data_IF_291175759087
#
_entry.id   IF_291175759087
#
_cell.length_a   1.000
_cell.length_b   1.000
_cell.length_c   1.000
_cell.angle_alpha   90.00
_cell.angle_beta   90.00
_cell.angle_gamma   90.00
#
_symmetry.space_group_name_H-M   'P 1'
#
loop_
_entity.id
_entity.type
_entity.pdbx_description
1 polymer ?
#
# COMPACT_ATOMS: atom_id res chain seq x y z
N UNK A 1 -31.83 -7.64 -26.04
CA UNK A 1 -31.04 -9.24 -25.46
C UNK A 1 -30.08 -8.29 -24.62
N UNK A 2 -30.36 -8.88 -22.76
CA UNK A 2 -29.32 -8.84 -22.32
C UNK A 2 -28.15 -9.59 -22.23
N UNK A 3 -26.89 -9.07 -22.90
CA UNK A 3 -25.88 -10.06 -23.38
C UNK A 3 -24.69 -10.28 -22.25
N UNK A 4 -24.25 -11.32 -21.90
CA UNK A 4 -23.63 -11.27 -20.56
C UNK A 4 -22.22 -10.46 -20.52
N UNK A 5 -21.28 -9.57 -20.40
CA UNK A 5 -20.61 -9.01 -20.51
C UNK A 5 -19.47 -9.56 -19.91
N UNK A 6 -18.57 -10.46 -20.07
CA UNK A 6 -17.45 -11.20 -19.81
C UNK A 6 -16.27 -10.61 -20.32
N UNK A 7 -15.94 -9.49 -18.99
CA UNK A 7 -14.96 -8.69 -19.39
C UNK A 7 -13.81 -9.34 -18.40
N UNK A 8 -12.64 -9.63 -19.16
CA UNK A 8 -11.37 -10.01 -18.05
C UNK A 8 -10.19 -8.63 -17.63
N UNK A 9 -10.48 -9.15 -16.73
CA UNK A 9 -9.00 -7.65 -16.05
C UNK A 9 -7.93 -8.21 -16.61
N UNK A 10 -6.82 -7.38 -17.00
CA UNK A 10 -5.74 -8.28 -16.81
C UNK A 10 -4.70 -7.05 -16.25
N UNK A 11 -3.65 -7.49 -15.43
CA UNK A 11 -2.73 -6.76 -15.06
C UNK A 11 -1.18 -6.87 -15.42
N UNK A 12 -0.24 -6.24 -14.79
CA UNK A 12 1.38 -7.09 -15.15
C UNK A 12 1.51 -7.87 -14.39
N UNK A 13 3.25 -8.35 -14.54
CA UNK A 13 3.59 -9.11 -13.84
C UNK A 13 3.67 -8.98 -12.19
N UNK A 14 3.68 -9.64 -11.51
CA UNK A 14 4.37 -9.34 -10.17
C UNK A 14 6.15 -9.33 -10.15
N UNK A 15 5.64 -8.28 -9.43
CA UNK A 15 7.68 -7.57 -8.63
C UNK A 15 7.65 -7.38 -7.85
N UNK A 16 8.53 -7.75 -7.06
CA UNK A 16 9.04 -7.86 -5.39
C UNK A 16 10.37 -7.63 -5.40
N UNK A 17 10.73 -6.44 -4.90
CA UNK A 17 12.52 -6.00 -4.95
C UNK A 17 12.96 -7.10 -3.44
N UNK A 18 12.22 -7.99 -3.05
CA UNK A 18 12.96 -9.07 -2.26
C UNK A 18 13.12 -10.24 -2.97
N UNK A 19 12.46 -10.34 -3.86
CA UNK A 19 12.59 -11.92 -4.77
C UNK A 19 11.74 -12.69 -4.20
N UNK A 20 10.28 -12.78 -3.21
CA UNK A 20 9.49 -12.99 -2.65
C UNK A 20 8.67 -13.55 -3.88
N UNK A 21 8.18 -14.64 -3.64
CA UNK A 21 7.44 -15.23 -5.33
C UNK A 21 5.99 -14.56 -4.62
N UNK A 22 5.12 -14.20 -6.13
CA UNK A 22 3.47 -14.25 -6.20
C UNK A 22 2.72 -14.91 -4.93
N UNK A 23 2.18 -14.54 -3.65
CA UNK A 23 0.90 -15.52 -3.28
C UNK A 23 -0.37 -15.46 -3.87
N UNK A 24 -0.97 -14.06 -3.87
CA UNK A 24 -2.11 -13.79 -4.38
C UNK A 24 -2.36 -12.26 -4.94
N UNK A 25 -3.70 -12.34 -5.50
CA UNK A 25 -3.68 -10.85 -6.05
C UNK A 25 -5.11 -10.33 -5.61
N UNK A 26 -5.41 -9.39 -5.28
CA UNK A 26 -7.07 -9.01 -5.07
C UNK A 26 -7.54 -8.03 -5.76
N UNK A 27 -8.48 -8.52 -6.32
CA UNK A 27 -9.30 -7.33 -7.34
C UNK A 27 -10.43 -7.14 -6.83
N UNK A 28 -10.46 -5.55 -7.30
CA UNK A 28 -11.19 -5.04 -6.20
C UNK A 28 -11.69 -3.93 -7.55
N UNK A 29 -13.79 -3.90 -7.90
CA UNK A 29 -14.12 -3.24 -8.90
C UNK A 29 -14.80 -2.06 -8.15
N UNK A 30 -15.19 -0.70 -8.34
CA UNK A 30 -16.10 0.12 -7.65
C UNK A 30 -16.72 1.18 -8.91
N UNK A 31 -17.87 1.44 -8.56
CA UNK A 31 -18.76 1.66 -8.90
C UNK A 31 -18.00 3.90 -9.31
N UNK A 32 -17.83 3.66 -10.79
CA UNK A 32 -18.03 5.45 -10.53
C UNK A 32 -18.47 6.50 -10.20
N UNK A 33 -20.17 6.31 -9.56
CA UNK A 33 -21.28 6.98 -9.58
C UNK A 33 -20.86 7.30 -8.36
N UNK A 34 -20.41 6.52 -7.36
CA UNK A 34 -20.05 6.36 -5.99
C UNK A 34 -19.20 5.81 -4.84
N UNK A 35 -18.25 5.37 -6.05
CA UNK A 35 -17.25 4.79 -5.35
C UNK A 35 -17.37 3.61 -4.15
N UNK A 36 -18.44 2.97 -4.40
CA UNK A 36 -18.89 1.75 -4.02
C UNK A 36 -18.73 0.29 -4.51
N UNK A 37 -18.12 -0.61 -3.76
CA UNK A 37 -17.01 -1.97 -3.75
C UNK A 37 -18.50 -2.74 -4.72
N UNK A 38 -18.24 -2.80 -5.65
CA UNK A 38 -19.38 -3.35 -6.42
C UNK A 38 -19.00 -5.13 -6.82
N UNK A 39 -17.56 -5.39 -6.83
CA UNK A 39 -16.96 -6.52 -6.29
C UNK A 39 -15.71 -6.44 -6.20
N UNK A 40 -15.59 -7.30 -5.09
CA UNK A 40 -13.76 -7.80 -4.44
C UNK A 40 -14.02 -9.43 -4.40
N UNK A 41 -12.82 -9.59 -4.95
CA UNK A 41 -12.21 -11.03 -4.84
C UNK A 41 -11.08 -11.30 -3.92
N UNK A 42 -11.32 -10.78 -2.88
CA UNK A 42 -10.30 -10.82 -1.75
C UNK A 42 -9.29 -11.53 -2.29
N UNK A 43 -8.45 -11.63 -1.45
CA UNK A 43 -6.93 -12.84 -2.09
C UNK A 43 -7.07 -14.01 -2.54
N UNK A 44 -7.13 -14.22 -3.91
CA UNK A 44 -6.80 -14.78 -4.64
C UNK A 44 -5.49 -15.63 -5.17
N UNK A 45 -5.71 -16.66 -4.55
CA UNK A 45 -4.22 -17.39 -5.18
C UNK A 45 -4.11 -18.07 -6.64
N UNK A 46 -5.07 -17.67 -7.41
CA UNK A 46 -5.53 -18.97 -8.87
C UNK A 46 -5.53 -17.42 -9.62
N UNK A 47 -6.28 -16.63 -9.44
CA UNK A 47 -6.34 -15.43 -10.52
C UNK A 47 -5.39 -14.61 -10.04
N UNK A 48 -3.58 -14.95 -10.06
CA UNK A 48 -3.11 -13.82 -10.25
C UNK A 48 -2.09 -12.41 -10.72
N UNK A 49 -2.72 -13.10 -12.08
CA UNK A 49 -2.41 -11.41 -13.29
C UNK A 49 -3.35 -11.40 -13.98
N UNK A 50 -4.65 -11.71 -14.06
CA UNK A 50 -6.16 -11.63 -15.00
C UNK A 50 -7.26 -12.31 -14.30
N UNK A 51 -8.39 -11.62 -14.08
CA UNK A 51 -9.50 -11.99 -13.02
C UNK A 51 -10.68 -11.96 -14.46
N UNK A 52 -11.40 -13.10 -14.85
CA UNK A 52 -12.94 -12.42 -15.62
C UNK A 52 -13.66 -12.18 -14.46
N UNK A 53 -14.34 -11.06 -14.61
CA UNK A 53 -15.21 -10.77 -13.71
C UNK A 53 -16.72 -11.50 -14.11
N UNK A 54 -17.04 -11.78 -12.72
CA UNK A 54 -18.39 -12.45 -12.60
C UNK A 54 -19.78 -11.40 -13.57
N UNK A 55 -20.10 -12.96 -14.00
CA UNK A 55 -21.35 -12.33 -14.95
C UNK A 55 -22.62 -11.54 -13.62
N UNK A 56 -23.13 -10.12 -14.37
CA UNK A 56 -23.96 -9.52 -12.89
C UNK A 56 -23.47 -8.44 -12.56
N UNK A 57 -22.20 -8.67 -12.13
CA UNK A 57 -21.25 -7.50 -11.38
C UNK A 57 -21.00 -5.97 -12.10
N UNK A 58 -20.98 -6.28 -13.35
CA UNK A 58 -21.02 -5.20 -14.24
C UNK A 58 -22.62 -4.66 -14.98
N UNK A 59 -22.75 -3.64 -15.27
CA UNK A 59 -24.48 -3.07 -15.70
C UNK A 59 -23.59 -2.09 -17.16
N UNK A 60 -24.47 -2.24 -17.88
CA UNK A 60 -24.39 -1.70 -18.79
C UNK A 60 -24.74 -0.27 -18.76
N UNK A 61 -23.91 1.03 -19.69
CA UNK A 61 -24.34 2.31 -19.34
C UNK A 61 -23.82 2.70 -18.01
N UNK A 62 -23.06 2.23 -17.36
CA UNK A 62 -22.08 2.67 -15.91
C UNK A 62 -20.81 2.67 -16.19
N UNK A 63 -20.08 3.21 -15.44
CA UNK A 63 -18.75 3.71 -15.79
C UNK A 63 -18.24 2.76 -14.21
N UNK A 64 -17.02 2.13 -14.02
CA UNK A 64 -16.35 1.73 -13.32
C UNK A 64 -14.59 1.70 -13.03
N UNK A 65 -14.32 1.68 -12.01
CA UNK A 65 -12.96 1.87 -11.59
C UNK A 65 -12.22 0.65 -10.96
N UNK A 66 -11.03 -0.42 -11.80
CA UNK A 66 -10.72 -1.19 -10.87
C UNK A 66 -9.58 -0.82 -9.93
N UNK A 67 -9.16 -1.85 -9.69
CA UNK A 67 -7.69 -1.65 -9.14
C UNK A 67 -6.98 -3.36 -8.26
N UNK A 68 -5.76 -3.37 -8.32
CA UNK A 68 -5.52 -5.11 -7.93
C UNK A 68 -4.37 -4.79 -7.17
N UNK A 69 -4.17 -5.41 -5.93
CA UNK A 69 -3.10 -5.68 -5.04
C UNK A 69 -2.97 -6.98 -4.86
N UNK A 70 -1.63 -7.22 -4.94
CA UNK A 70 -0.67 -8.19 -4.98
C UNK A 70 -0.05 -8.30 -3.58
N UNK A 71 -0.05 -9.55 -3.15
CA UNK A 71 0.45 -10.31 -1.86
C UNK A 71 1.42 -11.20 -2.03
N UNK A 72 2.71 -10.85 -1.52
CA UNK A 72 4.17 -12.01 -1.88
C UNK A 72 3.71 -13.27 -1.01
N UNK A 73 4.53 -13.96 -0.88
CA UNK A 73 4.96 -15.44 -0.41
C UNK A 73 5.08 -15.39 1.44
N UNK A 74 5.18 -13.73 1.79
CA UNK A 74 5.37 -14.04 2.99
C UNK A 74 3.98 -13.37 3.88
N UNK A 75 3.19 -12.72 3.45
CA UNK A 75 1.94 -12.20 2.97
C UNK A 75 1.96 -10.69 3.63
N UNK A 76 3.29 -10.34 2.60
CA UNK A 76 3.40 -8.82 2.39
C UNK A 76 2.55 -8.26 1.32
N UNK A 77 2.36 -7.03 1.77
CA UNK A 77 1.37 -5.97 0.66
C UNK A 77 2.01 -4.90 0.49
N UNK A 78 2.01 -3.59 -0.09
CA UNK A 78 2.91 -2.77 -0.45
C UNK A 78 2.38 -1.69 1.13
N UNK A 79 3.88 -0.53 1.57
CA UNK A 79 3.57 -0.24 3.50
C UNK A 79 2.86 1.13 2.42
N UNK A 80 1.90 1.79 3.62
CA UNK A 80 1.24 2.68 3.51
C UNK A 80 1.54 3.59 5.15
N UNK A 81 1.91 5.18 4.57
CA UNK A 81 2.72 5.46 5.57
C UNK A 81 1.55 7.05 5.58
N UNK A 82 1.35 6.69 7.19
CA UNK A 82 0.80 8.00 7.58
C UNK A 82 1.39 8.72 8.32
N UNK A 83 0.64 10.13 8.78
CA UNK A 83 1.66 11.04 9.74
C UNK A 83 0.46 11.78 10.22
N UNK A 84 1.10 12.57 11.27
CA UNK A 84 0.07 13.29 12.11
C UNK A 84 1.27 14.00 13.31
N UNK A 85 0.35 15.21 13.02
CA UNK A 85 1.30 16.11 14.63
C UNK A 85 0.66 15.62 15.84
N UNK A 86 1.77 15.33 16.99
CA UNK A 86 1.35 14.89 18.53
C UNK A 86 0.82 16.05 18.90
N UNK A 87 -0.06 16.46 19.80
CA UNK A 87 -1.04 17.48 20.01
C UNK A 87 -0.09 17.65 21.14
N UNK A 88 0.23 18.85 22.20
CA UNK A 88 1.61 19.00 23.24
C UNK A 88 2.53 19.02 22.89
N UNK A 89 3.31 17.87 22.16
CA UNK A 89 4.87 18.31 22.10
C UNK A 89 4.91 18.26 20.74
N UNK A 90 4.46 18.96 20.23
CA UNK A 90 4.88 19.66 18.42
C UNK A 90 5.68 18.76 17.74
N UNK A 91 6.08 17.43 18.36
CA UNK A 91 6.90 16.42 17.35
C UNK A 91 5.96 15.61 16.09
N UNK A 92 6.53 15.71 14.96
CA UNK A 92 5.87 14.63 13.64
C UNK A 92 5.90 13.43 14.17
N UNK A 93 4.64 12.71 14.21
CA UNK A 93 4.77 11.41 13.98
C UNK A 93 4.41 10.65 13.11
N UNK A 94 5.30 9.46 12.52
CA UNK A 94 5.10 8.69 11.51
C UNK A 94 4.39 7.12 11.77
N UNK A 95 4.08 6.76 10.97
CA UNK A 95 2.86 4.97 11.28
C UNK A 95 3.29 4.67 9.90
N UNK A 96 3.89 3.40 10.10
CA UNK A 96 3.70 2.60 9.13
C UNK A 96 3.04 1.45 9.10
N UNK A 97 1.77 1.43 7.83
CA UNK A 97 1.04 -0.09 7.98
C UNK A 97 1.03 -0.73 6.93
N UNK A 98 0.77 -2.09 6.98
CA UNK A 98 0.22 -2.65 6.08
C UNK A 98 -0.71 -2.43 4.85
N UNK A 99 -1.14 -1.82 3.24
CA UNK A 99 -1.94 -1.64 2.76
C UNK A 99 -3.21 -2.04 3.11
N UNK A 100 -3.15 -3.43 3.14
CA UNK A 100 -4.36 -4.14 3.57
C UNK A 100 -5.04 -3.58 4.36
N UNK A 101 -4.16 -3.30 5.36
CA UNK A 101 -4.87 -3.18 7.02
C UNK A 101 -3.75 -4.12 8.05
N UNK A 102 -3.90 -5.64 7.88
CA UNK A 102 -3.17 -6.14 8.72
C UNK A 102 -2.14 -6.03 9.39
N UNK A 103 -2.06 -6.42 10.62
CA UNK A 103 -0.69 -6.29 11.33
C UNK A 103 0.63 -6.73 11.07
N UNK A 104 1.56 -5.58 10.60
CA UNK A 104 2.99 -5.70 10.52
C UNK A 104 3.67 -6.60 11.88
N UNK A 105 4.23 -7.97 11.13
CA UNK A 105 5.22 -8.45 11.88
C UNK A 105 6.99 -8.30 11.85
N UNK A 106 7.46 -8.70 13.15
CA UNK A 106 8.85 -8.19 13.38
C UNK A 106 10.01 -8.64 12.28
N UNK A 107 10.04 -9.69 11.22
CA UNK A 107 10.27 -10.00 10.01
C UNK A 107 10.68 -9.24 8.82
N UNK A 108 9.09 -8.87 9.11
CA UNK A 108 8.86 -7.69 8.08
C UNK A 108 9.12 -6.26 8.35
N UNK A 109 9.17 -5.93 9.29
CA UNK A 109 9.88 -4.29 9.54
C UNK A 109 11.33 -4.59 10.18
N UNK A 110 11.70 -5.20 9.99
CA UNK A 110 13.45 -4.87 10.04
C UNK A 110 13.84 -5.10 8.93
N UNK A 111 13.29 -5.33 7.39
CA UNK A 111 13.16 -4.90 6.15
C UNK A 111 12.69 -3.25 6.01
N UNK A 112 12.19 -2.68 6.48
CA UNK A 112 11.29 -1.63 6.50
C UNK A 112 12.46 -0.42 7.10
N UNK A 113 12.97 0.51 5.49
CA UNK A 113 13.72 1.32 5.71
C UNK A 113 12.66 3.18 5.26
N UNK A 114 12.81 3.97 6.38
CA UNK A 114 12.03 4.89 6.46
C UNK A 114 13.31 6.08 6.18
N UNK A 115 12.90 7.17 4.95
CA UNK A 115 13.50 8.33 4.76
C UNK A 115 13.13 9.59 4.71
N UNK A 116 13.79 10.60 5.10
CA UNK A 116 13.88 12.31 5.19
C UNK A 116 14.47 12.66 4.29
N UNK A 117 13.86 14.25 3.67
CA UNK A 117 14.74 15.24 3.13
C UNK A 117 13.57 16.30 3.63
N UNK A 118 14.22 17.55 3.20
CA UNK A 118 13.83 18.85 3.47
C UNK A 118 13.64 19.28 2.08
N UNK A 119 13.62 18.91 1.03
CA UNK A 119 14.08 19.31 -0.46
C UNK A 119 14.07 17.72 -1.27
N UNK A 120 12.39 17.94 -2.25
CA UNK A 120 12.37 17.28 -2.91
C UNK A 120 12.98 17.24 -4.37
N UNK A 121 13.56 18.45 -4.30
CA UNK A 121 14.53 18.46 -5.81
C UNK A 121 15.50 17.47 -6.27
N UNK A 122 16.32 16.90 -5.05
CA UNK A 122 17.42 16.32 -4.59
C UNK A 122 17.46 14.60 -5.58
N UNK A 123 16.05 14.34 -5.77
CA UNK A 123 15.52 13.04 -6.20
C UNK A 123 15.98 12.19 -5.06
N UNK A 124 14.99 10.43 -5.40
CA UNK A 124 15.00 9.53 -4.57
C UNK A 124 16.68 8.69 -3.58
N UNK A 125 17.71 9.36 -4.44
CA UNK A 125 18.77 8.63 -3.99
C UNK A 125 20.08 9.92 -2.85
N UNK A 126 18.75 10.96 -2.95
CA UNK A 126 19.63 11.84 -1.96
C UNK A 126 18.58 11.87 -0.82
N UNK A 127 18.07 11.38 -0.67
CA UNK A 127 17.03 10.77 0.76
C UNK A 127 17.73 10.65 1.84
N UNK A 128 17.59 10.99 3.17
CA UNK A 128 18.24 10.59 4.08
C UNK A 128 18.38 9.06 5.22
N UNK A 129 18.32 8.08 5.16
CA UNK A 129 17.87 7.22 6.11
C UNK A 129 18.07 7.55 7.21
N UNK A 130 16.28 7.62 8.07
CA UNK A 130 16.23 8.02 9.22
C UNK A 130 16.75 7.06 10.13
N UNK A 131 17.55 6.79 11.31
CA UNK A 131 18.42 6.25 12.05
C UNK A 131 17.83 5.72 13.96
N UNK A 132 16.13 6.97 13.78
CA UNK A 132 15.31 7.25 14.83
C UNK A 132 14.84 5.84 15.08
N UNK A 133 14.65 5.47 16.34
CA UNK A 133 14.31 4.20 17.16
C UNK A 133 12.60 4.19 16.55
N UNK A 134 12.61 2.93 16.00
CA UNK A 134 10.73 2.90 15.58
C UNK A 134 10.52 2.25 16.39
N UNK A 135 9.03 1.92 16.93
CA UNK A 135 8.77 1.14 17.79
C UNK A 135 7.43 0.47 17.23
N UNK A 136 7.60 -1.22 17.03
CA UNK A 136 6.42 -1.88 16.38
C UNK A 136 5.04 -2.09 17.95
N UNK A 137 4.23 -1.37 17.29
CA UNK A 137 3.07 -1.40 18.82
C UNK A 137 2.13 -1.28 17.86
N UNK A 138 1.10 -2.23 18.40
CA UNK A 138 -0.40 -3.06 17.88
C UNK A 138 0.06 -3.31 16.59
N UNK A 139 0.82 -3.59 15.56
CA UNK A 139 0.90 -4.38 14.55
C UNK A 139 1.08 -2.64 13.30
N UNK A 140 1.77 -2.02 14.15
CA UNK A 140 2.03 -0.66 13.21
C UNK A 140 3.42 -0.28 13.61
N UNK A 141 3.94 0.01 12.71
CA UNK A 141 5.19 0.47 12.89
C UNK A 141 5.39 2.30 12.79
N UNK A 142 5.96 2.78 13.97
CA UNK A 142 5.63 4.44 15.03
C UNK A 142 7.10 4.88 14.84
N UNK A 143 7.53 5.90 14.48
CA UNK A 143 8.66 6.98 14.76
C UNK A 143 8.03 7.94 14.99
N UNK A 144 9.07 8.28 15.91
CA UNK A 144 8.86 10.25 16.07
C UNK A 144 10.18 10.96 15.27
N UNK A 145 9.77 12.26 14.57
CA UNK A 145 10.51 12.77 14.02
C UNK A 145 10.91 14.16 14.73
N UNK A 146 12.19 13.98 15.72
CA UNK A 146 12.71 14.87 16.46
C UNK A 146 12.67 15.88 16.03
N UNK A 147 13.43 16.71 14.63
CA UNK A 147 14.25 17.28 13.54
C UNK A 147 12.34 18.25 12.91
N UNK A 148 11.26 17.44 13.35
CA UNK A 148 10.30 18.55 13.11
C UNK A 148 9.98 20.56 13.64
N UNK A 149 10.13 20.12 14.94
CA UNK A 149 10.38 21.30 15.58
C UNK A 149 11.34 22.63 14.88
N UNK A 150 12.75 21.90 13.93
CA UNK A 150 13.48 23.19 13.27
C UNK A 150 13.08 22.63 11.91
N UNK A 151 12.49 22.10 11.12
CA UNK A 151 12.14 21.70 9.85
C UNK A 151 10.96 22.60 9.45
N UNK A 152 10.64 23.59 8.54
CA UNK A 152 9.39 23.80 8.36
C UNK A 152 8.65 23.25 7.43
N UNK A 153 9.41 21.98 6.97
CA UNK A 153 8.92 21.54 5.71
C UNK A 153 9.68 20.06 5.67
N UNK A 154 9.13 18.65 5.92
CA UNK A 154 10.27 17.60 5.94
C UNK A 154 9.29 16.44 5.17
N UNK A 155 9.58 15.60 4.12
CA UNK A 155 8.76 15.08 3.22
C UNK A 155 9.58 13.74 3.74
N UNK A 156 9.06 12.85 3.87
CA UNK A 156 9.56 11.02 4.04
C UNK A 156 8.59 10.23 3.16
N UNK A 157 9.22 9.17 2.65
CA UNK A 157 8.84 7.50 2.79
C UNK A 157 9.69 6.62 2.77
N UNK A 158 9.00 5.30 2.84
CA UNK A 158 9.23 4.29 2.93
C UNK A 158 9.55 3.47 2.11
N UNK A 159 10.89 2.81 2.55
CA UNK A 159 10.78 1.29 0.98
C UNK A 159 10.71 0.06 2.31
N UNK A 160 10.79 -0.77 1.59
CA UNK A 160 10.96 -2.05 1.86
C UNK A 160 12.33 -2.92 1.37
N UNK A 161 12.98 -3.16 2.30
CA UNK A 161 14.24 -3.75 1.68
C UNK A 161 14.15 -5.03 1.23
N UNK A 162 15.03 -5.51 -0.10
CA UNK A 162 15.46 -7.09 -0.52
C UNK A 162 15.23 -7.82 0.75
#
# INVERSE_FOLDING_TARGET
TNQALALTLQASAFSDPDGDGHASSAWVIKRGSDNTIAFDSGNDSVNKTSITVPAGVLSYSATYSWSVHYTDANGAQGLKLLSTMAGGTGLFQLFIDNADGLPLDTNRVANIDIFGTTNLAIGSSGWIKLTNPAILTNGRLFLEDPESAGTPQHFFRVEERP
#
